data_IF_162362618851
#
_entry.id   IF_162362618851
#
_cell.length_a   1.000
_cell.length_b   1.000
_cell.length_c   1.000
_cell.angle_alpha   90.00
_cell.angle_beta   90.00
_cell.angle_gamma   90.00
#
_symmetry.space_group_name_H-M   'P 1'
#
loop_
_entity.id
_entity.type
_entity.pdbx_description
1 polymer ?
#
# COMPACT_ATOMS: atom_id res chain seq x y z
N UNK A 1 38.57 -16.99 0.69
CA UNK A 1 36.98 -16.88 0.39
C UNK A 1 36.15 -15.65 0.84
N UNK A 2 35.26 -15.22 -0.44
CA UNK A 2 34.96 -14.11 -0.12
C UNK A 2 33.45 -14.23 0.82
N UNK A 3 33.12 -13.40 1.71
CA UNK A 3 31.81 -13.35 2.50
C UNK A 3 30.87 -12.46 1.76
N UNK A 4 30.15 -13.46 1.06
CA UNK A 4 28.99 -12.30 0.95
C UNK A 4 28.09 -12.27 1.65
N UNK A 5 28.21 -10.67 1.88
CA UNK A 5 26.88 -10.03 2.35
C UNK A 5 25.65 -9.97 1.97
N UNK A 6 24.76 -11.27 2.50
CA UNK A 6 23.19 -11.24 2.29
C UNK A 6 22.80 -9.51 2.78
N UNK A 7 22.84 -8.82 2.21
CA UNK A 7 22.07 -7.50 2.43
C UNK A 7 20.44 -8.21 2.58
N UNK A 8 19.91 -8.43 2.96
CA UNK A 8 18.38 -8.65 3.55
C UNK A 8 17.92 -7.35 3.38
N UNK A 9 17.12 -7.01 1.72
CA UNK A 9 16.38 -5.84 1.77
C UNK A 9 15.86 -5.65 2.50
N UNK A 10 15.75 -5.11 4.00
CA UNK A 10 14.59 -4.84 4.96
C UNK A 10 13.76 -4.00 4.29
N UNK A 11 12.79 -4.16 4.28
CA UNK A 11 11.35 -2.82 3.59
C UNK A 11 11.97 -1.79 4.22
N UNK A 12 12.25 -0.75 3.32
CA UNK A 12 12.06 0.61 4.02
C UNK A 12 10.96 0.73 4.84
N UNK A 13 11.45 0.22 6.51
CA UNK A 13 10.49 0.71 7.17
C UNK A 13 9.89 2.13 7.17
N UNK A 14 9.06 2.73 6.77
CA UNK A 14 7.95 3.81 6.48
C UNK A 14 7.87 3.64 8.35
N UNK A 15 8.16 4.06 9.15
CA UNK A 15 8.23 4.16 10.06
C UNK A 15 6.67 4.38 10.27
N UNK A 16 5.74 3.00 10.71
CA UNK A 16 5.12 2.81 10.89
C UNK A 16 3.24 3.73 11.54
N UNK A 17 2.28 4.00 11.00
CA UNK A 17 1.24 5.00 11.29
C UNK A 17 1.52 5.05 12.71
N UNK A 18 1.93 4.27 13.80
CA UNK A 18 2.10 4.14 14.97
C UNK A 18 2.85 5.34 15.59
N UNK A 19 4.65 4.82 15.02
CA UNK A 19 5.74 5.68 15.19
C UNK A 19 5.50 7.16 14.86
N UNK A 20 5.17 7.11 13.97
CA UNK A 20 4.61 8.44 12.98
C UNK A 20 3.80 9.89 13.72
N UNK A 21 2.98 8.94 14.41
CA UNK A 21 2.05 9.37 15.18
C UNK A 21 2.51 9.88 16.66
N UNK A 22 3.07 8.60 17.48
CA UNK A 22 4.66 8.94 18.63
C UNK A 22 4.90 10.02 18.45
N UNK A 23 5.76 10.48 17.22
CA UNK A 23 6.42 11.42 17.14
C UNK A 23 5.84 12.70 17.11
N UNK A 24 4.77 12.55 16.59
CA UNK A 24 4.14 13.69 16.34
C UNK A 24 3.20 14.32 17.33
N UNK A 25 3.10 13.39 18.37
CA UNK A 25 2.23 13.74 19.91
C UNK A 25 2.55 13.06 20.57
N UNK A 26 3.20 13.42 21.89
CA UNK A 26 3.22 12.22 22.78
C UNK A 26 2.78 11.93 23.67
N UNK A 27 1.31 12.99 23.68
CA UNK A 27 0.18 12.67 24.65
C UNK A 27 -0.71 11.19 24.36
N UNK A 28 -1.13 10.39 24.82
CA UNK A 28 -2.50 9.31 24.15
C UNK A 28 -3.43 9.66 23.83
N UNK A 29 -3.94 10.75 24.40
CA UNK A 29 -5.34 11.24 23.79
C UNK A 29 -4.83 11.84 22.10
N UNK A 30 -4.47 12.15 21.81
CA UNK A 30 -3.37 12.73 20.98
C UNK A 30 -3.23 12.00 19.63
N UNK A 31 -2.32 10.85 20.25
CA UNK A 31 -1.93 9.77 19.77
C UNK A 31 -3.47 9.13 18.99
N UNK A 32 -4.31 9.15 19.40
CA UNK A 32 -5.73 8.16 18.62
C UNK A 32 -6.20 9.18 17.78
N UNK A 33 -6.36 10.15 18.00
CA UNK A 33 -6.80 11.22 17.09
C UNK A 33 -6.15 11.30 16.22
N UNK A 34 -4.67 11.20 15.87
CA UNK A 34 -3.48 10.86 14.91
C UNK A 34 -3.84 10.03 14.12
N UNK A 35 -3.92 8.95 14.78
CA UNK A 35 -3.68 7.29 13.75
C UNK A 35 -5.25 7.06 13.22
N UNK A 36 -6.50 8.24 13.64
CA UNK A 36 -7.75 8.03 13.03
C UNK A 36 -7.86 8.49 12.14
N UNK A 37 -7.04 9.70 11.96
CA UNK A 37 -6.92 10.69 11.15
C UNK A 37 -5.86 10.00 9.95
N UNK A 38 -5.21 9.46 10.09
CA UNK A 38 -4.26 8.78 9.26
C UNK A 38 -4.96 7.97 8.45
N UNK A 39 -5.93 6.74 9.20
CA UNK A 39 -6.42 5.66 8.67
C UNK A 39 -7.41 6.22 7.81
N UNK A 40 -8.62 7.42 8.36
CA UNK A 40 -9.24 8.10 7.43
C UNK A 40 -8.82 8.54 5.89
N UNK A 41 -7.44 8.89 6.03
CA UNK A 41 -7.40 9.80 5.01
C UNK A 41 -6.49 8.91 4.03
N UNK A 42 -5.92 7.58 4.54
CA UNK A 42 -5.16 6.76 3.64
C UNK A 42 -6.08 5.98 3.05
N UNK A 43 -7.31 5.76 3.46
CA UNK A 43 -8.97 4.72 2.67
C UNK A 43 -9.21 5.64 1.88
N UNK A 44 -9.41 6.92 2.13
CA UNK A 44 -10.01 8.05 1.02
C UNK A 44 -8.99 8.19 -0.31
N UNK A 45 -7.91 8.27 -0.05
CA UNK A 45 -6.88 8.11 -0.90
C UNK A 45 -6.43 6.60 -1.85
N UNK A 46 -6.79 5.84 -1.22
CA UNK A 46 -7.02 4.67 -2.07
C UNK A 46 -7.84 4.20 -2.44
N UNK A 47 -9.16 4.44 -2.37
CA UNK A 47 -10.66 4.63 -3.03
C UNK A 47 -10.23 5.33 -4.26
N UNK A 48 -9.93 6.31 -4.02
CA UNK A 48 -9.55 7.12 -5.28
C UNK A 48 -8.34 6.94 -6.39
N UNK A 49 -6.93 6.39 -5.51
CA UNK A 49 -6.00 5.53 -6.43
C UNK A 49 -6.92 4.50 -7.29
N UNK A 50 -7.89 3.86 -6.16
CA UNK A 50 -8.31 2.63 -7.14
C UNK A 50 -8.80 2.82 -8.39
N UNK A 51 -9.99 3.92 -8.07
CA UNK A 51 -11.08 4.41 -8.91
C UNK A 51 -10.23 4.91 -10.46
N UNK A 52 -9.03 5.63 -10.57
CA UNK A 52 -8.07 6.26 -11.26
C UNK A 52 -7.86 5.12 -11.98
N UNK A 53 -7.27 3.82 -11.29
CA UNK A 53 -6.58 3.12 -12.03
C UNK A 53 -7.10 2.44 -12.96
N UNK A 54 -8.52 1.85 -12.05
CA UNK A 54 -10.17 1.28 -13.18
C UNK A 54 -10.51 2.29 -14.54
N UNK A 55 -10.16 3.51 -14.10
CA UNK A 55 -11.01 4.60 -15.32
C UNK A 55 -9.65 4.46 -16.58
N UNK A 56 -8.38 4.66 -15.99
CA UNK A 56 -7.35 4.55 -16.89
C UNK A 56 -7.57 2.65 -17.17
N UNK A 57 -7.50 1.97 -17.07
CA UNK A 57 -7.73 0.70 -17.81
C UNK A 57 -8.77 0.82 -18.54
N UNK A 58 -9.90 1.37 -17.94
CA UNK A 58 -11.39 1.24 -19.19
C UNK A 58 -11.01 1.72 -20.26
N UNK A 59 -10.30 3.13 -20.12
CA UNK A 59 -9.80 4.38 -21.07
C UNK A 59 -8.94 3.42 -22.48
N UNK A 60 -8.12 2.96 -21.62
CA UNK A 60 -6.69 2.18 -22.85
C UNK A 60 -7.63 1.41 -23.18
N UNK A 61 -8.50 -0.12 -23.06
CA UNK A 61 -9.19 -0.71 -23.66
C UNK A 61 -10.07 -0.38 -24.47
N UNK A 62 -11.14 0.97 -23.97
CA UNK A 62 -11.79 1.59 -25.22
C UNK A 62 -11.34 2.04 -26.73
N UNK A 63 -9.98 2.92 -26.74
CA UNK A 63 -8.85 2.87 -27.38
C UNK A 63 -8.31 1.91 -28.19
N UNK A 64 -8.81 0.66 -27.77
CA UNK A 64 -8.04 -0.44 -28.22
C UNK A 64 -6.60 -0.58 -28.70
N UNK A 65 -6.40 -0.22 -27.36
CA UNK A 65 -4.61 -0.50 -26.86
C UNK A 65 -4.09 -1.79 -27.31
N UNK A 66 -3.57 -2.42 -28.21
CA UNK A 66 -2.94 -3.65 -28.25
C UNK A 66 -1.94 -4.35 -27.51
N UNK A 67 -1.74 -3.56 -26.42
CA UNK A 67 -0.85 -3.99 -25.13
C UNK A 67 -1.84 -4.39 -23.84
N UNK A 68 -3.01 -3.97 -23.93
CA UNK A 68 -3.81 -4.28 -22.95
C UNK A 68 -4.87 -5.28 -23.04
N UNK A 69 -4.79 -6.25 -22.46
CA UNK A 69 -5.78 -7.75 -22.46
C UNK A 69 -7.14 -6.87 -22.14
N UNK A 70 -8.08 -6.93 -22.53
CA UNK A 70 -9.67 -6.60 -22.40
C UNK A 70 -10.67 -7.56 -21.27
N UNK A 71 -9.65 -8.60 -20.51
CA UNK A 71 -10.08 -9.23 -18.99
C UNK A 71 -9.05 -8.32 -18.15
N UNK A 72 -8.33 -7.29 -18.24
CA UNK A 72 -7.68 -6.35 -17.52
C UNK A 72 -8.17 -5.27 -16.45
N UNK A 73 -9.75 -5.30 -16.79
CA UNK A 73 -10.24 -3.99 -15.60
C UNK A 73 -10.40 -5.41 -14.88
N UNK A 74 -11.68 -6.78 -15.10
CA UNK A 74 -11.95 -7.59 -14.33
C UNK A 74 -10.91 -8.07 -13.53
N UNK A 75 -9.76 -8.59 -14.05
CA UNK A 75 -8.52 -8.72 -13.05
C UNK A 75 -8.13 -8.04 -11.64
N UNK A 76 -7.88 -6.41 -12.53
CA UNK A 76 -7.45 -5.55 -11.30
C UNK A 76 -9.07 -5.31 -10.18
N UNK A 77 -10.13 -5.78 -10.71
CA UNK A 77 -11.45 -5.34 -9.72
C UNK A 77 -10.82 -6.82 -8.53
N UNK A 78 -10.74 -8.05 -8.91
CA UNK A 78 -10.30 -8.99 -8.47
C UNK A 78 -8.87 -8.51 -7.48
N UNK A 79 -8.12 -8.01 -7.45
CA UNK A 79 -6.81 -7.78 -6.53
C UNK A 79 -7.20 -6.24 -6.26
N UNK A 80 -8.17 -5.91 -6.18
CA UNK A 80 -8.89 -4.78 -5.28
C UNK A 80 -10.14 -5.61 -4.54
N UNK A 81 -10.45 -6.75 -4.20
CA UNK A 81 -11.44 -7.47 -3.38
C UNK A 81 -10.29 -8.34 -2.56
N UNK A 82 -9.23 -8.74 -3.20
CA UNK A 82 -7.83 -9.84 -2.96
C UNK A 82 -6.88 -8.46 -1.70
N UNK A 83 -6.84 -7.67 -2.02
CA UNK A 83 -6.15 -6.65 -0.92
C UNK A 83 -7.09 -6.15 0.40
N UNK A 84 -8.40 -5.88 -0.12
CA UNK A 84 -9.43 -5.48 0.79
C UNK A 84 -9.94 -6.75 2.18
N UNK A 85 -9.38 -7.96 1.38
CA UNK A 85 -9.53 -9.37 2.47
C UNK A 85 -8.11 -9.41 3.04
N UNK A 86 -6.90 -9.58 2.56
CA UNK A 86 -5.51 -9.24 3.10
C UNK A 86 -5.81 -8.08 4.24
N UNK A 87 -6.18 -6.58 3.51
CA UNK A 87 -6.16 -5.60 5.16
C UNK A 87 -6.85 -6.17 6.33
N UNK A 88 -7.73 -6.91 5.72
CA UNK A 88 -9.20 -6.98 6.79
C UNK A 88 -8.22 -8.41 7.87
N UNK A 89 -7.58 -9.38 7.47
CA UNK A 89 -7.16 -10.52 7.96
C UNK A 89 -6.01 -9.86 8.76
N UNK A 90 -4.80 -9.23 8.21
CA UNK A 90 -3.51 -8.86 8.67
C UNK A 90 -3.89 -7.81 9.58
N UNK A 91 -4.76 -6.75 10.06
CA UNK A 91 -5.16 -5.80 10.66
C UNK A 91 -6.18 -6.12 11.88
N UNK A 92 -6.61 -7.58 11.96
CA UNK A 92 -7.05 -8.35 12.90
C UNK A 92 -6.18 -9.28 13.29
N UNK A 93 -4.90 -10.01 13.19
CA UNK A 93 -3.76 -10.19 13.58
C UNK A 93 -2.90 -9.34 14.03
N UNK A 94 -2.99 -7.98 13.64
CA UNK A 94 -1.86 -6.66 14.24
C UNK A 94 -2.78 -6.55 15.83
N UNK A 95 -3.52 -6.25 16.06
CA UNK A 95 -4.67 -6.21 16.86
C UNK A 95 -4.96 -7.24 17.98
N UNK A 96 -4.82 -8.72 17.36
CA UNK A 96 -4.36 -9.48 18.69
C UNK A 96 -3.51 -9.54 19.23
N UNK A 97 -2.04 -9.60 18.17
CA UNK A 97 -0.76 -8.95 18.49
C UNK A 97 -0.21 -8.57 19.48
N UNK A 98 -1.07 -6.92 19.24
CA UNK A 98 -0.69 -5.60 20.37
C UNK A 98 -2.08 -5.71 21.34
N UNK A 99 -2.88 -6.82 21.67
CA UNK A 99 -3.95 -6.96 22.62
C UNK A 99 -3.09 -6.45 23.97
N UNK A 100 -1.95 -7.00 24.34
CA UNK A 100 -1.02 -6.56 25.53
C UNK A 100 -0.46 -5.32 25.86
N UNK A 101 -0.44 -4.41 24.77
CA UNK A 101 0.32 -3.40 24.61
C UNK A 101 -0.40 -2.10 25.06
N UNK A 102 0.14 -0.93 24.82
CA UNK A 102 -0.60 0.64 25.13
C UNK A 102 -1.13 0.78 24.28
N UNK A 103 -0.88 0.03 23.02
CA UNK A 103 -1.42 0.58 21.60
C UNK A 103 -2.54 -0.26 20.91
N UNK A 104 -3.12 -1.44 22.25
CA UNK A 104 -4.17 -2.40 21.82
C UNK A 104 -5.56 -1.85 20.74
N UNK A 105 -5.93 -0.48 20.97
CA UNK A 105 -6.72 -0.01 20.56
C UNK A 105 -6.16 0.69 19.42
N UNK A 106 -5.24 1.05 18.89
CA UNK A 106 -4.83 1.92 17.74
C UNK A 106 -4.19 1.09 16.87
N UNK A 107 -3.56 -0.73 16.90
CA UNK A 107 -3.03 -1.59 16.81
C UNK A 107 -3.78 -1.73 14.88
N UNK A 108 -4.86 -2.07 14.96
CA UNK A 108 -5.60 -2.08 13.75
C UNK A 108 -5.65 -1.18 13.03
N UNK A 109 -6.25 0.35 13.48
CA UNK A 109 -6.61 1.55 12.82
C UNK A 109 -5.11 1.73 12.00
N UNK A 110 -3.69 1.71 12.64
CA UNK A 110 -2.75 1.83 12.46
C UNK A 110 -2.54 0.95 10.79
N UNK A 111 -2.13 -0.34 11.08
CA UNK A 111 -2.75 -1.05 10.21
C UNK A 111 -2.94 -0.94 9.08
N UNK A 112 -4.41 -0.47 9.07
CA UNK A 112 -5.14 -0.56 8.01
C UNK A 112 -4.54 1.17 7.42
N UNK A 113 -4.27 1.79 8.09
CA UNK A 113 -3.45 3.16 7.18
C UNK A 113 -2.03 2.85 6.50
N UNK A 114 -1.14 1.80 6.83
CA UNK A 114 0.22 1.42 6.65
C UNK A 114 -0.33 0.88 5.38
N UNK A 115 -0.99 -0.37 5.48
CA UNK A 115 -1.30 -1.28 4.52
C UNK A 115 -1.83 -0.36 3.17
N UNK A 116 -2.94 0.35 3.36
CA UNK A 116 -3.63 1.03 2.94
C UNK A 116 -2.68 2.10 1.65
N UNK A 117 -1.73 2.96 2.55
CA UNK A 117 -0.50 3.54 1.66
C UNK A 117 0.22 3.11 0.60
N UNK A 118 0.89 1.64 1.11
CA UNK A 118 1.36 0.71 0.59
C UNK A 118 0.70 0.44 -0.51
N UNK A 119 -0.81 0.04 -0.63
CA UNK A 119 -1.27 0.20 -2.29
C UNK A 119 -1.00 0.80 -2.73
N UNK A 120 -1.36 2.03 -2.23
CA UNK A 120 -1.68 3.27 -2.66
C UNK A 120 -0.14 3.66 -3.92
N UNK A 121 0.83 3.80 -3.03
CA UNK A 121 2.23 3.43 -3.54
C UNK A 121 2.21 2.24 -4.85
N UNK A 122 1.96 1.26 -4.45
CA UNK A 122 1.85 0.62 -5.97
C UNK A 122 1.52 0.38 -6.68
N UNK A 123 -0.04 0.94 -6.38
CA UNK A 123 -0.93 1.78 -7.48
C UNK A 123 -0.25 2.63 -8.51
N UNK A 124 0.81 3.27 -7.87
CA UNK A 124 0.85 4.61 -8.64
C UNK A 124 2.62 4.03 -9.09
N UNK A 125 3.12 3.06 -9.05
CA UNK A 125 4.82 2.66 -9.84
C UNK A 125 3.96 1.99 -10.99
N UNK A 126 2.81 1.04 -10.99
CA UNK A 126 2.28 0.29 -11.93
C UNK A 126 1.58 1.25 -13.07
N UNK A 127 1.35 2.66 -12.93
CA UNK A 127 0.70 3.88 -13.72
C UNK A 127 2.21 4.63 -14.66
N UNK A 128 3.35 4.04 -13.92
CA UNK A 128 4.56 5.11 -14.37
C UNK A 128 4.73 3.68 -15.84
N UNK A 129 4.77 3.91 -17.11
CA UNK A 129 5.43 2.79 -18.21
C UNK A 129 6.82 2.63 -17.91
N UNK A 130 6.85 1.23 -17.21
CA UNK A 130 8.39 0.78 -17.39
C UNK A 130 9.31 1.31 -18.75
N UNK A 131 10.16 1.90 -18.63
CA UNK A 131 10.89 2.67 -19.62
C UNK A 131 11.71 1.46 -20.50
N UNK A 132 11.42 0.99 -21.63
CA UNK A 132 12.07 -0.05 -22.06
C UNK A 132 13.33 -0.01 -22.11
N UNK A 133 14.37 -1.13 -21.10
CA UNK A 133 15.36 -1.10 -21.04
C UNK A 133 15.99 -1.09 -22.43
N UNK A 134 17.28 -0.21 -23.12
CA UNK A 134 17.82 -0.08 -23.82
C UNK A 134 18.87 -1.17 -23.80
N UNK A 135 18.45 -1.83 -24.65
CA UNK A 135 19.44 -3.19 -24.67
C UNK A 135 21.16 -2.49 -24.74
N UNK A 136 22.32 -2.44 -24.53
CA UNK A 136 23.65 -1.59 -25.25
C UNK A 136 23.99 -2.26 -26.20
N UNK A 137 24.48 -0.86 -26.91
CA UNK A 137 24.67 -1.05 -28.59
C UNK A 137 25.60 -2.01 -28.03
N UNK A 138 25.92 -2.88 -29.26
CA UNK A 138 27.38 -4.21 -29.23
C UNK A 138 28.81 -2.60 -30.00
N UNK A 139 29.35 -2.77 -29.27
CA UNK A 139 30.45 -2.50 -30.28
C UNK A 139 30.67 -2.24 -31.62
#
# INVERSE_FOLDING_TARGET
MAAALIALAAPIAQAGTLEACRTAQPNAGDMARCVQAARKSALAELVAAESARRHALRERIAARDATVDRGAAMAFDRTVRAHQLYRQAECDLSRRLARNTADADLAEAACEADLSRERIGALREVTYPASPATAPAKP
#
